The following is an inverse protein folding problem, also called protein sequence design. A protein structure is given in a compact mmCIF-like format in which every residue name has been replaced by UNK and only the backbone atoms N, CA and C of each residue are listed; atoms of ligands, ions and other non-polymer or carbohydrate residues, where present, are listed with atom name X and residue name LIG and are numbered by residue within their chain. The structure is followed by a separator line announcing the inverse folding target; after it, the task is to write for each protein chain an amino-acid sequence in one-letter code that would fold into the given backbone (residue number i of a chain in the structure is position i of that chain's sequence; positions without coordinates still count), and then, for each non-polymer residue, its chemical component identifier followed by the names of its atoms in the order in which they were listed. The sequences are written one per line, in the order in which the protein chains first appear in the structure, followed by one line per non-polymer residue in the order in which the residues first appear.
data_IF_639461280783
#
_entry.id   IF_639461280783
#
_cell.length_a   1.000
_cell.length_b   1.000
_cell.length_c   1.000
_cell.angle_alpha   90.00
_cell.angle_beta   90.00
_cell.angle_gamma   90.00
#
_symmetry.space_group_name_H-M   'P 1'
#
loop_
_entity.id
_entity.type
_entity.pdbx_description
1 polymer ?
#
# COMPACT_ATOMS: atom_id res chain seq x y z
N UNK A 1 -47.90 -17.43 -65.29
CA UNK A 1 -47.60 -19.29 -65.13
C UNK A 1 -46.37 -19.51 -63.75
N UNK A 2 -47.44 -20.41 -62.69
CA UNK A 2 -46.64 -20.47 -62.09
C UNK A 2 -45.08 -20.43 -61.26
N UNK A 3 -45.47 -20.14 -59.77
CA UNK A 3 -46.54 -20.45 -58.80
C UNK A 3 -45.79 -20.93 -57.50
N UNK A 4 -45.92 -20.47 -56.48
CA UNK A 4 -45.37 -21.41 -55.01
C UNK A 4 -45.70 -20.19 -54.01
N UNK A 5 -46.55 -20.02 -52.95
CA UNK A 5 -47.06 -21.23 -51.75
C UNK A 5 -46.63 -20.76 -50.37
N UNK A 6 -47.44 -19.70 -49.67
CA UNK A 6 -47.15 -19.79 -48.23
C UNK A 6 -48.75 -20.02 -47.68
N UNK A 7 -48.91 -20.82 -46.26
CA UNK A 7 -49.74 -21.27 -45.52
C UNK A 7 -50.11 -20.04 -44.59
N UNK A 8 -51.67 -19.70 -44.04
CA UNK A 8 -51.94 -18.49 -43.18
C UNK A 8 -51.46 -19.18 -41.35
N UNK A 9 -50.88 -17.61 -41.00
CA UNK A 9 -50.90 -18.07 -39.82
C UNK A 9 -52.41 -17.36 -38.73
N UNK A 10 -52.19 -18.37 -38.11
CA UNK A 10 -53.72 -18.87 -36.94
C UNK A 10 -53.34 -17.04 -36.29
N UNK A 11 -54.70 -16.63 -36.48
CA UNK A 11 -55.05 -15.48 -35.48
C UNK A 11 -55.95 -16.36 -34.31
N UNK A 12 -55.38 -16.70 -33.46
CA UNK A 12 -56.43 -16.93 -32.51
C UNK A 12 -55.53 -17.72 -31.20
N UNK A 13 -55.33 -17.05 -30.02
CA UNK A 13 -55.40 -17.15 -28.88
C UNK A 13 -54.57 -16.32 -28.03
N UNK A 14 -54.80 -16.03 -26.87
CA UNK A 14 -53.78 -15.12 -26.08
C UNK A 14 -54.58 -14.01 -25.68
N UNK A 15 -56.30 -14.00 -25.38
CA UNK A 15 -56.96 -12.63 -24.88
C UNK A 15 -57.78 -13.47 -24.29
N UNK A 16 -57.54 -13.62 -22.93
CA UNK A 16 -58.10 -14.43 -21.75
C UNK A 16 -57.62 -14.84 -20.56
N UNK A 17 -56.40 -14.96 -20.30
CA UNK A 17 -55.84 -15.06 -18.82
C UNK A 17 -55.32 -13.80 -18.17
N UNK A 18 -55.16 -13.16 -18.31
CA UNK A 18 -54.69 -12.10 -17.68
C UNK A 18 -55.31 -11.39 -16.55
N UNK A 19 -56.63 -12.36 -16.28
CA UNK A 19 -57.33 -11.40 -14.89
C UNK A 19 -57.74 -12.38 -13.86
N UNK A 20 -57.10 -13.84 -13.79
CA UNK A 20 -57.26 -14.51 -12.23
C UNK A 20 -56.31 -14.89 -11.89
N UNK A 21 -54.55 -14.26 -12.13
CA UNK A 21 -53.17 -14.31 -11.18
C UNK A 21 -53.59 -13.03 -10.42
N UNK A 22 -54.23 -11.81 -10.30
CA UNK A 22 -54.17 -10.71 -9.59
C UNK A 22 -54.95 -10.57 -8.13
N UNK A 23 -55.33 -12.07 -8.11
CA UNK A 23 -56.16 -11.90 -6.58
C UNK A 23 -56.01 -13.05 -5.39
N UNK A 24 -54.94 -13.59 -5.95
CA UNK A 24 -54.04 -14.78 -5.35
C UNK A 24 -53.13 -13.81 -4.24
N UNK A 25 -52.35 -13.10 -4.83
CA UNK A 25 -51.36 -12.47 -4.12
C UNK A 25 -52.21 -11.39 -3.11
N UNK A 26 -53.06 -10.83 -2.58
CA UNK A 26 -53.29 -9.97 -1.44
C UNK A 26 -53.97 -10.62 -0.61
N UNK A 27 -53.96 -12.21 0.04
CA UNK A 27 -54.10 -12.58 0.92
C UNK A 27 -52.87 -13.13 1.90
N UNK A 28 -52.00 -13.06 1.22
CA UNK A 28 -50.71 -13.74 2.02
C UNK A 28 -49.58 -12.90 3.11
N UNK A 29 -49.85 -11.56 3.08
CA UNK A 29 -49.04 -10.48 3.61
C UNK A 29 -49.11 -10.83 4.99
N UNK A 30 -50.24 -11.71 5.90
CA UNK A 30 -50.48 -11.66 7.14
C UNK A 30 -49.81 -12.82 7.97
N UNK A 31 -48.78 -13.71 7.41
CA UNK A 31 -48.21 -14.87 7.46
C UNK A 31 -46.65 -14.62 8.23
N UNK A 32 -46.17 -13.20 7.42
CA UNK A 32 -44.68 -13.04 7.49
C UNK A 32 -44.32 -12.12 9.15
N UNK A 33 -45.02 -12.35 9.97
CA UNK A 33 -45.25 -10.82 11.30
C UNK A 33 -44.23 -11.80 12.09
N UNK A 34 -44.04 -13.28 12.31
CA UNK A 34 -43.50 -13.92 13.45
C UNK A 34 -42.19 -14.96 12.92
N UNK A 35 -41.84 -14.63 11.88
CA UNK A 35 -40.76 -14.80 11.28
C UNK A 35 -39.09 -14.63 12.46
N UNK A 36 -39.70 -15.00 13.51
CA UNK A 36 -38.14 -14.85 14.63
C UNK A 36 -36.75 -15.47 14.01
N UNK A 37 -35.55 -14.34 13.80
CA UNK A 37 -34.65 -15.06 13.44
C UNK A 37 -33.66 -15.66 14.17
N UNK A 38 -33.72 -16.95 14.16
CA UNK A 38 -32.80 -17.77 15.38
C UNK A 38 -31.79 -17.03 15.13
N UNK A 39 -30.57 -16.90 14.31
CA UNK A 39 -29.72 -16.78 14.24
C UNK A 39 -29.66 -14.63 14.89
N UNK A 40 -30.86 -13.98 15.18
CA UNK A 40 -30.00 -12.84 15.46
C UNK A 40 -29.54 -13.15 17.25
N UNK A 41 -28.96 -11.62 17.56
CA UNK A 41 -28.50 -11.86 18.76
C UNK A 41 -29.48 -11.03 19.83
N UNK A 42 -30.38 -10.93 19.00
CA UNK A 42 -31.55 -10.37 19.78
C UNK A 42 -32.61 -11.13 20.16
N UNK A 43 -33.58 -10.88 21.33
CA UNK A 43 -34.61 -11.69 22.10
C UNK A 43 -35.91 -11.64 21.50
N UNK A 44 -36.57 -12.65 21.24
CA UNK A 44 -37.67 -12.69 20.62
C UNK A 44 -38.72 -11.67 20.71
N UNK A 45 -38.97 -11.07 21.91
CA UNK A 45 -39.65 -9.37 21.98
C UNK A 45 -38.62 -8.69 21.66
N UNK A 46 -37.71 -8.04 21.81
CA UNK A 46 -37.09 -7.35 20.86
C UNK A 46 -37.00 -7.16 19.42
N UNK A 47 -37.00 -8.43 19.12
CA UNK A 47 -37.08 -8.92 17.24
C UNK A 47 -38.65 -8.08 16.62
N UNK A 48 -39.45 -8.45 17.67
CA UNK A 48 -41.08 -8.15 17.62
C UNK A 48 -41.35 -6.67 17.87
N UNK A 49 -41.04 -6.29 18.50
CA UNK A 49 -40.87 -4.87 18.65
C UNK A 49 -40.03 -3.67 17.68
N UNK A 50 -38.81 -4.29 17.35
CA UNK A 50 -38.14 -3.66 16.02
C UNK A 50 -39.27 -3.51 15.02
N UNK A 51 -39.32 -4.87 14.92
CA UNK A 51 -40.80 -5.07 13.81
C UNK A 51 -42.21 -4.17 13.84
N UNK A 52 -42.75 -3.99 14.83
CA UNK A 52 -43.59 -3.13 15.12
C UNK A 52 -43.09 -1.75 14.74
N UNK A 53 -42.02 -0.61 15.13
CA UNK A 53 -41.00 0.69 15.20
C UNK A 53 -41.17 0.38 13.27
N UNK A 54 -40.41 -0.40 12.70
CA UNK A 54 -40.30 -0.56 11.26
C UNK A 54 -41.50 -0.12 10.12
N UNK A 55 -42.80 -0.84 11.09
CA UNK A 55 -43.84 -0.76 9.94
C UNK A 55 -44.33 0.18 10.45
N UNK A 56 -44.20 1.34 11.98
CA UNK A 56 -44.28 2.56 11.92
C UNK A 56 -44.02 3.59 11.09
N UNK A 57 -42.36 3.15 11.13
CA UNK A 57 -41.09 3.65 10.22
C UNK A 57 -41.61 4.00 8.47
N UNK A 58 -42.01 2.77 8.25
CA UNK A 58 -42.57 2.71 6.98
C UNK A 58 -43.72 3.04 6.53
N UNK A 59 -44.47 3.48 7.45
CA UNK A 59 -45.85 4.79 7.21
C UNK A 59 -45.30 6.15 7.66
N UNK A 60 -44.35 6.34 7.40
CA UNK A 60 -43.77 8.02 7.61
C UNK A 60 -43.96 8.22 9.26
N UNK A 61 -44.06 7.75 10.31
CA UNK A 61 -44.38 7.65 11.87
C UNK A 61 -43.31 7.66 12.45
N UNK A 62 -42.09 8.37 12.13
CA UNK A 62 -40.81 8.49 13.04
C UNK A 62 -41.36 9.07 14.22
N UNK A 63 -42.24 9.43 14.51
CA UNK A 63 -42.61 10.11 16.17
C UNK A 63 -43.25 8.51 16.65
N UNK A 64 -43.56 7.92 16.09
CA UNK A 64 -44.09 6.78 17.05
C UNK A 64 -43.09 5.88 16.93
N UNK A 65 -42.00 5.59 16.11
CA UNK A 65 -40.92 4.68 15.79
C UNK A 65 -40.03 4.65 16.88
N UNK A 66 -38.77 6.06 16.33
CA UNK A 66 -38.00 6.39 17.30
C UNK A 66 -38.45 6.17 19.03
N UNK A 67 -39.25 6.20 19.85
CA UNK A 67 -39.13 5.99 21.05
C UNK A 67 -39.13 4.42 21.16
N UNK A 68 -39.33 3.81 20.34
CA UNK A 68 -39.41 2.23 20.38
C UNK A 68 -37.51 1.81 19.72
N UNK A 69 -37.38 2.46 19.00
CA UNK A 69 -35.61 2.23 18.91
C UNK A 69 -34.91 2.51 19.86
N UNK A 70 -35.11 3.76 20.51
CA UNK A 70 -34.74 3.93 21.90
C UNK A 70 -34.76 3.56 23.41
N UNK A 71 -35.96 2.92 23.02
CA UNK A 71 -36.48 1.81 24.38
C UNK A 71 -35.42 0.45 24.43
N UNK A 72 -35.72 0.33 22.76
CA UNK A 72 -34.68 -1.33 22.74
C UNK A 72 -32.98 -1.08 23.12
N UNK A 73 -32.75 0.35 22.39
CA UNK A 73 -31.30 0.30 22.17
C UNK A 73 -30.58 1.06 23.95
N UNK A 74 -31.52 1.19 24.72
CA UNK A 74 -30.84 0.84 26.00
C UNK A 74 -30.84 -0.64 26.37
N UNK A 75 -30.95 -1.18 25.96
CA UNK A 75 -31.01 -2.53 26.28
C UNK A 75 -29.73 -3.43 25.65
N UNK A 76 -29.57 -2.51 24.98
CA UNK A 76 -28.18 -3.21 23.97
C UNK A 76 -26.59 -3.02 24.57
N UNK A 77 -26.45 -4.03 25.23
CA UNK A 77 -25.18 -4.34 25.98
C UNK A 77 -23.88 -4.53 25.21
N UNK A 78 -24.00 -4.87 24.07
CA UNK A 78 -23.04 -5.08 23.07
C UNK A 78 -23.30 -4.62 21.72
N UNK A 79 -22.23 -4.94 21.26
CA UNK A 79 -21.83 -4.34 19.66
C UNK A 79 -22.70 -4.98 18.84
N UNK A 80 -22.85 -6.16 18.61
CA UNK A 80 -23.48 -7.18 17.45
C UNK A 80 -25.07 -6.69 17.75
N UNK A 81 -25.46 -6.42 19.41
CA UNK A 81 -27.01 -6.66 18.87
C UNK A 81 -27.33 -5.28 18.46
N UNK A 82 -25.90 -4.04 18.96
CA UNK A 82 -26.62 -2.61 17.86
C UNK A 82 -26.64 -2.53 16.52
N UNK A 83 -25.51 -3.13 15.76
CA UNK A 83 -25.51 -3.46 14.60
C UNK A 83 -26.55 -4.43 13.99
N UNK A 84 -26.87 -5.32 15.16
CA UNK A 84 -28.70 -5.88 14.43
C UNK A 84 -29.71 -4.84 14.86
N UNK A 85 -30.04 -3.95 15.63
CA UNK A 85 -31.24 -3.28 16.09
C UNK A 85 -30.89 -1.80 14.46
N UNK A 86 -29.61 -1.36 14.05
CA UNK A 86 -29.60 -0.18 12.96
C UNK A 86 -30.16 -0.80 12.34
N UNK A 87 -29.59 -2.32 11.61
CA UNK A 87 -30.44 -3.01 10.28
C UNK A 87 -32.26 -2.96 10.17
N UNK A 88 -32.61 -2.96 11.42
CA UNK A 88 -34.00 -2.51 11.25
C UNK A 88 -34.46 -1.29 10.72
N UNK A 89 -33.33 -0.47 10.75
CA UNK A 89 -33.45 1.65 10.16
C UNK A 89 -32.65 1.35 8.63
N UNK A 90 -32.50 0.43 8.22
CA UNK A 90 -31.64 1.00 6.80
C UNK A 90 -32.92 1.14 5.37
N UNK A 91 -34.14 0.10 6.02
CA UNK A 91 -35.07 0.57 4.37
C UNK A 91 -35.60 2.33 4.52
N UNK A 92 -36.03 2.99 5.92
CA UNK A 92 -37.25 3.50 5.76
C UNK A 92 -36.71 4.90 6.10
N UNK A 93 -35.29 5.27 5.36
CA UNK A 93 -34.64 6.66 4.81
C UNK A 93 -34.94 8.21 5.96
N UNK A 94 -35.19 9.17 6.00
CA UNK A 94 -35.30 9.76 6.53
C UNK A 94 -35.81 10.12 8.23
N UNK A 95 -36.87 9.07 7.84
CA UNK A 95 -37.82 8.60 9.32
C UNK A 95 -37.25 7.85 10.14
N UNK A 96 -36.11 7.71 10.19
CA UNK A 96 -35.31 6.89 11.13
C UNK A 96 -33.56 7.08 11.06
N UNK A 97 -33.29 8.01 10.94
CA UNK A 97 -31.76 8.76 10.57
C UNK A 97 -31.46 9.29 12.22
N UNK A 98 -32.23 9.67 12.85
CA UNK A 98 -32.16 10.55 14.23
C UNK A 98 -31.73 9.04 15.38
N UNK A 99 -32.69 8.05 15.00
CA UNK A 99 -32.53 6.72 15.59
C UNK A 99 -31.56 5.90 15.35
N UNK A 100 -30.95 5.76 14.01
CA UNK A 100 -29.86 5.00 13.38
C UNK A 100 -29.04 5.88 13.99
N UNK A 101 -29.05 6.79 14.01
CA UNK A 101 -27.69 7.85 14.27
C UNK A 101 -27.15 7.43 15.77
N UNK A 102 -28.00 7.58 16.65
CA UNK A 102 -28.00 7.06 18.18
C UNK A 102 -27.66 5.46 18.11
N UNK A 103 -28.40 4.69 17.48
CA UNK A 103 -27.73 3.19 17.80
C UNK A 103 -26.30 2.98 17.14
N UNK A 104 -26.04 3.60 15.93
CA UNK A 104 -24.47 3.54 15.70
C UNK A 104 -23.46 4.20 16.86
N UNK A 105 -24.06 5.50 17.14
CA UNK A 105 -23.05 6.16 18.56
C UNK A 105 -22.92 5.20 19.74
N UNK A 106 -24.00 4.57 20.03
CA UNK A 106 -23.71 3.95 20.99
C UNK A 106 -23.19 2.83 20.72
N UNK A 107 -23.20 1.97 19.25
CA UNK A 107 -22.09 0.87 18.74
C UNK A 107 -21.01 1.47 19.19
N UNK A 108 -20.38 2.46 18.62
CA UNK A 108 -19.01 3.01 18.74
C UNK A 108 -18.77 3.18 20.60
N UNK A 109 -19.45 3.70 21.10
CA UNK A 109 -19.35 3.82 22.78
C UNK A 109 -18.35 2.14 23.33
N UNK A 110 -19.96 1.24 22.67
CA UNK A 110 -19.26 -0.13 23.14
C UNK A 110 -18.83 -1.14 22.47
N UNK A 111 -17.41 -0.40 21.41
CA UNK A 111 -16.29 -0.80 20.74
C UNK A 111 -15.31 -0.94 21.18
N UNK A 112 -14.63 -2.49 21.46
CA UNK A 112 -13.58 -2.23 22.33
C UNK A 112 -11.89 -2.81 21.58
N UNK A 113 -12.01 -3.75 20.68
CA UNK A 113 -11.13 -4.34 19.69
C UNK A 113 -11.12 -3.53 17.67
N UNK A 114 -10.32 -3.58 18.03
CA UNK A 114 -9.93 -3.16 16.30
C UNK A 114 -10.67 -3.26 15.49
N UNK A 115 -11.43 -4.53 15.39
CA UNK A 115 -12.37 -4.97 14.43
C UNK A 115 -13.71 -4.48 14.69
N UNK A 116 -13.97 -4.41 15.84
CA UNK A 116 -15.44 -3.46 16.50
C UNK A 116 -15.54 -2.33 15.80
N UNK A 117 -13.91 -1.32 15.86
CA UNK A 117 -14.15 0.06 15.34
C UNK A 117 -14.22 -0.04 13.69
N UNK A 118 -13.95 -0.84 13.29
CA UNK A 118 -14.08 -1.10 11.74
C UNK A 118 -15.45 -1.62 11.10
N UNK A 119 -15.76 -2.26 11.78
CA UNK A 119 -17.30 -2.46 11.44
C UNK A 119 -18.43 -1.73 11.50
N UNK A 120 -18.10 -0.78 13.00
CA UNK A 120 -18.98 0.61 12.64
C UNK A 120 -18.74 1.28 12.13
N UNK A 121 -17.23 1.46 11.55
CA UNK A 121 -17.40 2.87 10.57
C UNK A 121 -17.65 1.97 9.32
N UNK A 122 -17.68 0.91 8.47
CA UNK A 122 -18.19 0.19 7.37
C UNK A 122 -19.44 0.64 7.92
N UNK A 123 -20.68 0.02 8.70
CA UNK A 123 -21.99 0.13 8.74
C UNK A 123 -22.41 1.59 8.88
N UNK A 124 -21.59 2.22 9.25
CA UNK A 124 -22.05 3.82 9.60
C UNK A 124 -22.02 4.75 7.96
N UNK A 125 -21.07 4.37 7.91
CA UNK A 125 -20.84 4.59 6.33
C UNK A 125 -22.25 3.99 5.09
N UNK A 126 -22.28 2.89 4.94
CA UNK A 126 -23.32 1.95 4.81
C UNK A 126 -24.78 3.11 4.95
N UNK A 127 -24.77 3.08 6.58
CA UNK A 127 -25.86 4.23 6.82
C UNK A 127 -26.59 5.30 6.79
N UNK A 128 -25.14 6.11 6.19
CA UNK A 128 -25.02 7.43 5.98
C UNK A 128 -24.42 8.61 7.28
N UNK A 129 -24.37 7.36 8.21
CA UNK A 129 -24.17 8.41 9.22
C UNK A 129 -22.30 9.07 9.87
N UNK A 130 -22.01 9.90 8.48
CA UNK A 130 -20.91 10.21 8.06
C UNK A 130 -20.21 10.59 9.79
N UNK A 131 -20.96 11.64 10.59
CA UNK A 131 -20.53 12.01 12.03
C UNK A 131 -19.55 10.81 12.92
N UNK A 132 -20.71 9.69 12.90
CA UNK A 132 -20.03 8.62 13.75
C UNK A 132 -19.40 8.06 13.03
N UNK A 133 -19.07 7.77 11.41
CA UNK A 133 -17.87 7.30 10.54
C UNK A 133 -16.58 7.94 11.16
N UNK A 134 -16.33 8.99 11.12
CA UNK A 134 -15.16 9.81 10.95
C UNK A 134 -14.86 9.80 12.84
N UNK A 135 -15.50 9.55 14.01
CA UNK A 135 -15.56 9.14 14.85
C UNK A 135 -14.75 7.72 15.25
N UNK A 136 -15.27 6.86 14.87
CA UNK A 136 -14.77 5.63 14.95
C UNK A 136 -13.68 5.30 14.31
N UNK A 137 -13.41 6.12 13.09
CA UNK A 137 -12.19 5.91 12.06
C UNK A 137 -11.04 6.70 13.16
N UNK A 138 -11.11 7.87 13.62
CA UNK A 138 -10.37 8.47 14.70
C UNK A 138 -9.84 7.77 15.68
N UNK A 139 -10.48 7.13 16.36
CA UNK A 139 -10.35 6.15 16.87
C UNK A 139 -9.32 4.64 16.71
N UNK A 140 -9.74 4.23 15.33
CA UNK A 140 -9.10 3.65 14.57
C UNK A 140 -7.81 3.53 14.76
N UNK A 141 -7.45 5.01 14.19
CA UNK A 141 -6.25 5.80 13.36
C UNK A 141 -5.33 5.86 15.58
N UNK A 142 -5.89 6.07 16.53
CA UNK A 142 -5.58 6.48 17.74
C UNK A 142 -4.96 5.27 18.36
N UNK A 143 -5.73 3.89 17.68
CA UNK A 143 -5.42 2.20 18.43
C UNK A 143 -4.49 1.81 17.45
N UNK A 144 -4.23 2.00 16.35
CA UNK A 144 -3.39 1.00 15.02
C UNK A 144 -1.83 1.20 15.73
N UNK A 145 -1.55 0.76 16.25
CA UNK A 145 0.46 1.08 16.27
C UNK A 145 1.22 0.12 15.74
N UNK A 146 0.85 -1.12 15.01
CA UNK A 146 1.64 -1.82 14.20
C UNK A 146 1.27 -1.43 12.76
N UNK A 147 2.66 -2.04 12.12
CA UNK A 147 2.44 -1.64 10.45
C UNK A 147 1.52 -2.18 10.11
N UNK A 148 1.11 -3.12 10.37
CA UNK A 148 0.17 -4.25 9.60
C UNK A 148 -1.56 -4.04 9.93
N UNK A 149 -1.82 -3.65 11.19
CA UNK A 149 -2.88 -2.80 11.68
C UNK A 149 -3.00 -1.74 10.45
N UNK A 150 -1.97 -0.85 10.53
CA UNK A 150 -2.03 0.49 9.54
C UNK A 150 -2.30 0.29 8.78
N UNK A 151 -1.57 -0.68 7.44
CA UNK A 151 -1.77 -0.73 6.37
C UNK A 151 -3.30 -1.64 6.21
N UNK A 152 -3.90 -2.64 6.96
CA UNK A 152 -5.43 -3.37 6.82
C UNK A 152 -6.12 -2.08 7.14
N UNK A 153 -6.18 -0.93 8.07
CA UNK A 153 -6.70 -0.23 8.25
C UNK A 153 -7.02 1.32 7.08
N UNK A 154 -5.53 1.30 6.25
CA UNK A 154 -5.71 2.14 4.89
C UNK A 154 -6.28 1.31 3.84
N UNK A 155 -6.21 0.26 3.64
CA UNK A 155 -6.77 -0.58 2.88
C UNK A 155 -8.41 -0.75 2.90
N UNK A 156 -8.96 -0.91 4.12
CA UNK A 156 -10.25 -1.14 4.48
C UNK A 156 -10.79 0.41 4.48
N UNK A 157 -10.14 1.33 4.65
CA UNK A 157 -11.04 2.56 4.57
C UNK A 157 -11.03 2.88 3.48
N UNK A 158 -9.99 2.54 2.04
CA UNK A 158 -10.11 3.32 0.59
C UNK A 158 -11.42 2.00 0.30
N UNK A 159 -11.50 1.06 0.89
CA UNK A 159 -12.57 0.57 0.15
C UNK A 159 -14.02 0.98 0.60
N UNK A 160 -14.15 1.81 1.71
CA UNK A 160 -15.15 2.59 1.93
C UNK A 160 -15.17 3.90 1.43
N UNK A 161 -13.90 4.17 0.91
CA UNK A 161 -14.11 5.68 -0.13
C UNK A 161 -13.96 6.73 0.95
N UNK A 162 -13.02 6.55 2.45
CA UNK A 162 -12.54 7.00 2.91
C UNK A 162 -10.72 7.43 2.93
N UNK A 163 -10.65 8.88 1.89
CA UNK A 163 -9.00 8.11 1.34
C UNK A 163 -8.40 9.33 2.80
N UNK A 164 -8.74 10.20 3.21
CA UNK A 164 -8.04 11.20 3.97
C UNK A 164 -7.73 10.21 5.23
N UNK A 165 -8.55 8.77 5.26
CA UNK A 165 -8.27 8.26 6.94
C UNK A 165 -7.05 7.36 6.54
N UNK A 166 -7.37 6.56 4.67
CA UNK A 166 -6.20 5.65 4.80
C UNK A 166 -4.46 6.52 3.98
N UNK A 167 -5.05 7.81 3.99
CA UNK A 167 -3.67 8.56 4.05
C UNK A 167 -3.18 8.85 5.35
N UNK A 168 -3.85 9.20 6.03
CA UNK A 168 -3.46 9.42 7.62
C UNK A 168 -2.99 7.94 8.69
N UNK A 169 -3.50 6.91 8.11
CA UNK A 169 -3.04 5.52 8.33
C UNK A 169 -1.01 5.17 7.94
N UNK A 170 -1.38 5.48 6.39
CA UNK A 170 -0.29 5.28 5.76
C UNK A 170 0.68 6.30 6.39
N UNK A 171 0.69 7.83 6.18
CA UNK A 171 1.82 8.56 7.43
C UNK A 171 1.64 8.17 8.43
N UNK A 172 1.17 7.32 9.29
CA UNK A 172 1.30 7.07 10.32
C UNK A 172 2.44 5.89 10.27
N UNK A 173 1.94 4.86 9.66
CA UNK A 173 2.81 3.83 9.15
C UNK A 173 4.05 4.17 8.71
N UNK A 174 4.68 5.25 8.12
CA UNK A 174 5.70 5.56 7.69
C UNK A 174 6.53 5.95 8.75
N UNK A 175 5.82 6.56 9.18
CA UNK A 175 6.79 7.13 11.01
C UNK A 175 7.11 5.53 11.28
N UNK A 176 6.85 4.77 11.33
CA UNK A 176 7.15 3.22 11.88
C UNK A 176 8.32 2.36 11.23
N UNK A 177 8.06 2.39 9.66
CA UNK A 177 9.36 1.86 8.73
C UNK A 177 10.72 2.60 8.93
N UNK A 178 11.44 1.67 9.53
CA UNK A 178 13.05 1.84 9.62
C UNK A 178 13.93 0.89 8.64
N UNK A 179 13.46 0.44 7.96
CA UNK A 179 14.99 -0.34 7.33
C UNK A 179 14.56 -0.10 5.66
N UNK A 180 15.34 -0.41 4.97
CA UNK A 180 15.52 -0.21 3.47
C UNK A 180 14.10 -0.85 2.65
N UNK A 181 14.29 -2.31 3.31
CA UNK A 181 12.83 -3.59 2.16
C UNK A 181 11.89 -2.95 2.94
N UNK A 182 11.26 -2.78 3.99
CA UNK A 182 9.86 -2.02 4.99
C UNK A 182 9.62 -0.39 3.87
N UNK A 183 10.78 0.34 3.52
CA UNK A 183 10.40 1.57 2.55
C UNK A 183 9.78 1.15 1.65
N UNK A 184 10.35 0.32 0.82
CA UNK A 184 10.22 -0.59 -0.53
C UNK A 184 8.94 -0.39 -0.39
N UNK A 185 8.55 -2.09 0.46
CA UNK A 185 7.28 -2.34 0.77
C UNK A 185 6.14 -1.04 1.27
N UNK A 186 6.75 -0.34 2.19
CA UNK A 186 5.85 0.67 1.93
C UNK A 186 5.67 1.83 0.75
N UNK A 187 6.36 1.81 0.11
CA UNK A 187 6.25 2.47 -1.41
C UNK A 187 5.17 1.57 -2.55
N UNK A 188 5.40 0.59 -2.22
CA UNK A 188 4.57 -0.40 -3.22
C UNK A 188 3.36 -0.24 -2.59
N UNK A 189 3.01 -0.30 -1.70
CA UNK A 189 1.78 -0.26 -0.91
C UNK A 189 1.29 1.02 -1.53
N UNK A 190 2.18 2.35 -1.38
CA UNK A 190 1.54 3.49 -1.73
C UNK A 190 0.96 3.58 -3.28
N UNK A 191 1.83 2.92 -3.79
CA UNK A 191 1.67 3.28 -5.46
C UNK A 191 0.45 2.52 -5.62
N UNK A 192 -0.06 1.47 -4.85
CA UNK A 192 -1.21 0.41 -5.27
C UNK A 192 -2.32 1.33 -4.61
N UNK A 193 -2.31 1.85 -3.68
CA UNK A 193 -3.42 2.69 -3.21
C UNK A 193 -3.60 3.77 -3.70
N UNK A 194 -2.64 4.34 -5.00
CA UNK A 194 -2.60 5.91 -5.66
C UNK A 194 -2.22 6.63 -4.51
N UNK A 195 -1.44 6.70 -3.64
CA UNK A 195 -0.59 7.44 -2.31
C UNK A 195 0.42 8.10 -3.21
N UNK A 196 0.38 8.39 -4.45
CA UNK A 196 1.49 9.06 -5.28
C UNK A 196 2.45 9.91 -4.21
N UNK A 197 1.27 10.57 -3.43
CA UNK A 197 2.50 12.03 -2.67
C UNK A 197 3.40 11.20 -1.44
N UNK A 198 2.91 10.22 -0.79
CA UNK A 198 3.75 9.33 0.30
C UNK A 198 4.63 8.82 -0.48
N UNK A 199 4.52 7.72 -1.32
CA UNK A 199 5.42 6.83 -2.55
C UNK A 199 6.50 7.97 -2.99
N UNK A 200 6.27 8.81 -3.40
CA UNK A 200 7.08 9.59 -3.80
C UNK A 200 8.36 10.38 -2.58
N UNK A 201 7.67 10.70 -1.43
CA UNK A 201 8.18 10.89 -0.10
C UNK A 201 8.89 9.82 0.31
N UNK A 202 8.72 8.76 0.22
CA UNK A 202 9.57 7.34 0.63
C UNK A 202 10.63 7.39 -0.18
N UNK A 203 9.95 7.12 -1.37
CA UNK A 203 11.70 7.02 -2.13
C UNK A 203 12.39 7.94 -1.95
N UNK A 204 12.08 9.46 -2.07
CA UNK A 204 13.42 10.07 -1.87
C UNK A 204 14.03 10.26 -0.84
N UNK A 205 13.37 10.17 0.43
CA UNK A 205 13.99 9.55 1.46
C UNK A 205 15.09 8.60 1.73
N UNK A 206 14.51 7.65 0.69
CA UNK A 206 15.31 6.08 0.79
C UNK A 206 16.39 6.62 -0.01
N UNK A 207 16.58 7.87 -1.28
CA UNK A 207 17.62 8.01 -1.98
C UNK A 207 17.97 8.81 -0.76
N UNK A 208 18.06 9.97 0.10
CA UNK A 208 18.84 10.70 0.96
C UNK A 208 19.56 9.99 1.42
N UNK A 209 18.73 8.82 2.15
CA UNK A 209 19.67 8.61 3.44
C UNK A 209 20.70 7.37 2.96
N UNK A 210 20.67 7.12 1.48
CA UNK A 210 21.49 5.75 1.01
C UNK A 210 23.16 6.76 0.77
N UNK A 211 23.98 6.28 1.30
CA UNK A 211 25.64 7.30 0.79
C UNK A 211 26.23 6.30 -0.06
N UNK A 212 26.02 4.97 -0.68
CA UNK A 212 26.63 4.13 -1.13
C UNK A 212 26.47 3.58 -3.00
N UNK A 213 27.25 4.05 -3.86
CA UNK A 213 26.79 4.67 -4.89
C UNK A 213 25.99 3.11 -5.46
N UNK A 214 26.68 1.79 -4.75
CA UNK A 214 26.21 0.34 -5.34
C UNK A 214 25.06 0.17 -5.32
N UNK A 215 24.32 0.87 -3.44
CA UNK A 215 23.49 0.96 -3.00
C UNK A 215 22.14 1.81 -3.86
N UNK A 216 22.85 2.69 -4.08
CA UNK A 216 21.59 3.48 -4.92
C UNK A 216 21.31 2.99 -6.39
N UNK A 217 22.68 2.51 -7.29
CA UNK A 217 22.23 1.24 -8.37
C UNK A 217 21.11 0.28 -7.83
N UNK A 218 21.57 -0.44 -6.36
CA UNK A 218 20.14 -1.47 -6.50
C UNK A 218 19.30 -1.17 -6.08
N UNK A 219 18.81 0.17 -5.55
CA UNK A 219 17.62 0.96 -4.90
C UNK A 219 17.04 1.29 -6.70
N UNK A 220 17.55 1.78 -7.48
CA UNK A 220 16.84 2.30 -8.83
C UNK A 220 16.36 1.10 -9.27
N UNK A 221 16.58 -0.01 -9.16
CA UNK A 221 16.57 -1.41 -9.89
C UNK A 221 14.87 -1.64 -9.03
N UNK A 222 14.81 -1.16 -8.32
CA UNK A 222 13.63 -1.45 -7.04
C UNK A 222 12.57 -0.29 -7.48
N UNK A 223 12.70 0.93 -7.50
CA UNK A 223 11.64 1.88 -7.76
C UNK A 223 11.42 1.95 -9.08
N UNK A 224 12.39 1.74 -9.85
CA UNK A 224 12.27 1.67 -11.25
C UNK A 224 10.33 1.50 -11.66
N UNK A 225 9.94 0.37 -11.11
CA UNK A 225 8.72 0.04 -11.39
C UNK A 225 7.53 0.93 -11.54
N UNK A 226 7.66 2.05 -9.98
CA UNK A 226 7.23 3.05 -9.93
C UNK A 226 6.98 4.11 -10.95
N UNK A 227 8.15 4.63 -11.90
CA UNK A 227 7.77 5.55 -13.01
C UNK A 227 8.44 6.88 -12.51
N UNK A 228 8.90 7.21 -11.28
CA UNK A 228 8.96 8.23 -11.03
C UNK A 228 10.22 8.83 -11.46
N UNK A 229 10.20 9.18 -12.96
CA UNK A 229 11.20 9.77 -13.72
C UNK A 229 12.52 10.91 -12.96
N UNK A 230 11.91 11.70 -12.97
CA UNK A 230 12.59 12.40 -11.67
C UNK A 230 13.34 12.38 -10.16
N UNK A 231 12.71 11.42 -10.16
CA UNK A 231 13.10 10.47 -8.73
C UNK A 231 14.29 9.72 -9.06
N UNK A 232 14.51 9.01 -10.31
CA UNK A 232 14.97 8.15 -11.10
C UNK A 232 16.47 9.11 -11.82
N UNK A 233 15.94 9.86 -11.83
CA UNK A 233 17.04 10.70 -12.82
C UNK A 233 17.79 11.22 -10.88
N UNK A 234 17.00 11.81 -10.38
CA UNK A 234 17.71 12.10 -8.66
C UNK A 234 18.83 11.07 -8.15
N UNK A 235 18.10 10.29 -8.25
CA UNK A 235 19.18 8.76 -7.60
C UNK A 235 20.44 9.13 -8.74
N UNK A 236 20.32 8.80 -9.63
CA UNK A 236 21.73 8.49 -10.79
C UNK A 236 22.28 9.65 -10.64
N UNK A 237 21.66 11.16 -10.17
CA UNK A 237 23.24 12.11 -9.94
C UNK A 237 23.35 12.26 -8.99
N UNK A 238 23.20 11.55 -7.56
CA UNK A 238 23.58 11.34 -6.58
C UNK A 238 24.53 10.22 -6.48
N UNK A 239 24.39 8.97 -7.44
CA UNK A 239 25.12 8.09 -7.27
C UNK A 239 26.31 7.95 -8.10
N UNK A 240 26.03 8.68 -8.95
CA UNK A 240 27.67 9.61 -9.87
C UNK A 240 28.46 10.52 -8.96
N UNK A 241 28.02 11.22 -7.88
CA UNK A 241 28.40 11.83 -6.90
C UNK A 241 29.39 11.29 -5.63
N UNK A 242 28.58 10.13 -5.56
CA UNK A 242 29.27 9.18 -4.38
C UNK A 242 29.73 8.33 -5.81
N UNK A 243 29.99 8.23 -6.46
CA UNK A 243 30.68 6.87 -7.38
C UNK A 243 32.49 6.81 -7.57
N UNK A 244 33.17 5.80 -7.14
CA UNK A 244 34.33 6.09 -6.57
C UNK A 244 35.54 5.05 -7.37
N UNK A 245 34.64 3.76 -7.92
CA UNK A 245 35.07 3.16 -8.92
C UNK A 245 34.70 2.89 -10.07
N UNK A 246 35.70 2.54 -11.10
CA UNK A 246 34.70 2.21 -12.39
C UNK A 246 34.18 1.45 -12.55
N UNK A 247 33.52 0.70 -11.97
CA UNK A 247 32.36 -0.25 -11.85
C UNK A 247 31.15 0.62 -11.17
N UNK A 248 31.51 1.26 -10.49
CA UNK A 248 30.32 2.16 -10.16
C UNK A 248 30.06 2.88 -11.21
N UNK A 249 30.85 3.87 -11.91
CA UNK A 249 30.70 4.52 -13.11
C UNK A 249 29.74 3.93 -14.59
N UNK A 250 30.25 2.40 -14.53
CA UNK A 250 29.93 1.46 -15.66
C UNK A 250 28.49 1.13 -14.86
N UNK A 251 27.92 0.58 -13.68
CA UNK A 251 26.88 0.86 -13.30
C UNK A 251 25.44 1.90 -13.69
N UNK A 252 26.17 2.75 -13.32
CA UNK A 252 25.64 4.35 -13.33
C UNK A 252 25.14 4.50 -15.46
N UNK A 253 26.62 4.56 -16.09
CA UNK A 253 26.29 4.24 -17.37
C UNK A 253 24.99 3.66 -18.07
N UNK A 254 24.90 2.45 -17.46
CA UNK A 254 24.08 1.50 -18.06
C UNK A 254 22.42 1.87 -17.43
N UNK A 255 22.54 1.68 -16.06
CA UNK A 255 21.59 2.43 -15.75
C UNK A 255 21.00 4.21 -16.26
N UNK A 256 21.62 4.74 -16.29
CA UNK A 256 21.16 6.14 -17.48
C UNK A 256 20.78 6.40 -18.32
N UNK A 257 21.97 5.13 -19.55
CA UNK A 257 21.20 4.50 -20.97
C UNK A 257 19.69 4.29 -21.15
N UNK A 258 19.70 3.00 -20.36
CA UNK A 258 18.10 2.84 -19.74
C UNK A 258 17.29 3.51 -19.97
N UNK A 259 17.30 5.04 -19.11
CA UNK A 259 16.65 5.99 -18.92
C UNK A 259 16.95 7.15 -19.35
N UNK A 260 17.80 7.39 -20.65
CA UNK A 260 17.55 8.01 -21.86
C UNK A 260 18.17 9.49 -20.98
N UNK A 261 18.77 9.39 -20.04
CA UNK A 261 19.15 10.91 -18.97
C UNK A 261 20.70 10.79 -19.99
N UNK A 262 20.75 11.80 -21.02
CA UNK A 262 22.12 11.78 -21.63
C UNK A 262 22.95 12.05 -21.40
N UNK A 263 22.83 13.28 -20.45
CA UNK A 263 23.69 14.21 -19.30
C UNK A 263 24.45 13.56 -18.91
N UNK A 264 23.97 12.21 -17.92
CA UNK A 264 24.02 11.71 -16.79
C UNK A 264 24.67 10.93 -17.29
N UNK A 265 24.83 9.73 -18.59
CA UNK A 265 25.77 8.65 -19.17
C UNK A 265 27.04 9.62 -19.76
N UNK A 266 26.83 10.32 -20.52
CA UNK A 266 28.02 10.72 -21.12
C UNK A 266 29.29 11.25 -19.63
N UNK A 267 28.66 11.94 -18.41
CA UNK A 267 29.49 11.98 -17.60
C UNK A 267 29.88 10.76 -16.97
N UNK A 268 29.32 9.96 -16.68
CA UNK A 268 29.13 8.64 -16.34
C UNK A 268 30.61 7.86 -17.21
N UNK A 269 30.52 7.53 -18.46
CA UNK A 269 31.30 7.25 -19.44
C UNK A 269 32.91 8.09 -19.20
N UNK A 270 32.83 9.51 -19.59
CA UNK A 270 33.96 10.24 -19.67
C UNK A 270 34.63 9.85 -18.17
N UNK A 271 33.83 9.97 -16.92
CA UNK A 271 34.76 9.83 -15.74
C UNK A 271 35.10 8.50 -15.44
N UNK A 272 34.62 7.54 -15.38
CA UNK A 272 35.03 6.19 -15.88
C UNK A 272 35.82 5.73 -16.52
N UNK A 273 36.23 6.09 -18.15
CA UNK A 273 37.50 6.06 -19.02
C UNK A 273 38.88 6.79 -17.91
N UNK A 274 38.44 7.99 -17.43
CA UNK A 274 39.61 8.89 -16.91
C UNK A 274 40.34 8.08 -15.87
N UNK A 275 39.22 7.43 -14.86
CA UNK A 275 39.58 6.53 -14.08
C UNK A 275 40.34 5.05 -14.25
N UNK A 276 39.98 4.54 -15.98
CA UNK A 276 40.42 3.47 -15.92
C UNK A 276 42.08 4.20 -16.21
N UNK A 277 42.33 4.83 -16.98
CA UNK A 277 43.61 5.75 -17.67
C UNK A 277 44.50 6.12 -16.28
N UNK A 278 44.19 6.72 -15.33
CA UNK A 278 44.55 6.72 -14.17
C UNK A 278 44.91 5.86 -13.17
N UNK A 279 44.34 4.53 -13.19
CA UNK A 279 44.66 3.07 -12.56
C UNK A 279 45.50 2.77 -13.37
N UNK A 280 45.65 2.51 -14.84
CA UNK A 280 46.91 2.14 -15.74
C UNK A 280 48.24 2.71 -15.33
N UNK A 281 47.99 4.45 -15.35
CA UNK A 281 48.86 5.16 -15.16
C UNK A 281 50.00 5.00 -13.97
N UNK A 282 49.33 4.72 -12.84
CA UNK A 282 49.98 3.95 -11.56
C UNK A 282 50.33 2.62 -11.44
N UNK A 283 49.65 1.98 -11.90
CA UNK A 283 50.18 0.37 -12.80
C UNK A 283 51.73 0.52 -13.13
N UNK A 284 51.80 1.43 -14.74
CA UNK A 284 53.31 1.06 -15.09
C UNK A 284 54.31 2.13 -14.25
N UNK A 285 53.64 3.18 -13.13
CA UNK A 285 54.91 3.82 -12.48
C UNK A 285 55.26 2.88 -11.34
N UNK A 286 54.28 2.33 -10.80
CA UNK A 286 54.63 0.88 -9.76
C UNK A 286 55.47 -0.21 -10.13
N UNK A 287 55.21 -0.51 -11.70
CA UNK A 287 56.32 -1.30 -12.39
C UNK A 287 57.39 -1.03 -12.68
N UNK A 288 57.63 0.27 -13.04
CA UNK A 288 58.73 1.38 -13.34
C UNK A 288 59.91 1.47 -11.65
N UNK A 289 59.38 1.85 -11.00
CA UNK A 289 59.49 1.89 -9.29
C UNK A 289 60.30 0.44 -9.29
N UNK A 290 59.29 -0.76 -9.15
CA UNK A 290 60.43 -2.15 -9.08
C UNK A 290 61.39 -2.68 -10.01
N UNK A 291 60.78 -2.12 -11.76
CA UNK A 291 61.88 -2.49 -11.74
C UNK A 291 63.56 -1.61 -11.52
N UNK A 292 63.34 -0.63 -11.80
CA UNK A 292 64.22 0.74 -10.56
C UNK A 292 64.74 0.13 -9.91
N UNK A 293 64.16 -0.58 -8.56
CA UNK A 293 64.69 -0.67 -7.58
C UNK A 293 65.33 -2.60 -7.75
N UNK A 294 64.85 -3.15 -8.75
CA UNK A 294 65.48 -4.44 -8.92
C UNK A 294 66.69 -4.07 -9.38
N UNK A 295 66.86 -3.50 -10.27
CA UNK A 295 68.02 -3.14 -11.35
C UNK A 295 69.32 -2.42 -10.28
N UNK A 296 68.61 -1.58 -9.18
CA UNK A 296 69.70 -1.06 -8.24
C UNK A 296 70.19 -2.22 -7.19
N UNK A 297 69.34 -3.09 -6.65
CA UNK A 297 69.43 -4.14 -5.98
C UNK A 297 70.82 -5.41 -6.70
N UNK A 298 70.40 -5.34 -7.96
CA UNK A 298 71.24 -6.44 -8.97
C UNK A 298 72.62 -5.79 -9.01
N UNK A 299 72.80 -4.23 -9.26
CA UNK A 299 73.79 -3.33 -9.13
C UNK A 299 74.99 -3.56 -8.16
N UNK A 300 74.29 -3.59 -6.94
CA UNK A 300 74.80 -3.62 -5.80
C UNK A 300 75.38 -4.66 -5.03
N UNK A 301 74.29 -6.00 -5.40
CA UNK A 301 74.96 -7.12 -5.76
C UNK A 301 75.74 -7.59 -6.26
N UNK A 302 76.13 -7.27 -7.94
CA UNK A 302 77.40 -7.30 -8.23
C UNK A 302 78.36 -6.65 -8.13
N UNK A 303 78.16 -5.29 -7.42
CA UNK A 303 79.77 -4.83 -6.70
C UNK A 303 79.95 -5.31 -5.88
N UNK A 304 79.85 -6.08 -4.64
CA UNK A 304 79.35 -7.00 -3.94
C UNK A 304 80.37 -7.82 -4.28
N UNK A 305 79.80 -8.88 -5.22
CA UNK A 305 80.84 -9.94 -5.41
C UNK A 305 82.11 -9.30 -6.15
N UNK A 306 82.14 -8.48 -7.58
CA UNK A 306 83.54 -8.04 -7.57
C UNK A 306 84.72 -7.34 -6.55
N UNK A 307 84.07 -6.98 -5.30
CA UNK A 307 84.86 -6.89 -4.16
C UNK A 307 85.20 -7.99 -3.11
N UNK A 308 84.40 -9.06 -2.91
CA UNK A 308 85.01 -10.10 -2.34
C UNK A 308 85.85 -10.83 -3.46
N UNK A 309 85.88 -10.76 -4.96
CA UNK A 309 86.86 -11.26 -5.51
C UNK A 309 88.01 -10.95 -5.74
N UNK A 310 87.95 -9.45 -5.86
CA UNK A 310 89.31 -8.08 -5.41
C UNK A 310 89.96 -8.28 -4.21
N UNK A 311 88.68 -8.76 -3.04
CA UNK A 311 89.60 -8.90 -1.80
C UNK A 311 90.16 -10.62 -1.19
N UNK A 312 89.81 -11.47 -2.03
CA UNK A 312 90.08 -12.08 -1.81
C UNK A 312 91.35 -12.87 -2.22
N UNK A 313 91.98 -12.25 -3.25
CA UNK A 313 93.12 -12.27 -4.61
C UNK A 313 94.52 -12.32 -3.69
N UNK A 314 94.23 -11.41 -2.54
CA UNK A 314 96.03 -10.83 -1.43
C UNK A 314 96.03 -11.79 -0.64
N UNK A 315 97.22 -12.83 -0.65
CA UNK A 315 98.41 -13.11 0.33
C UNK A 315 98.42 -14.51 -0.13
N UNK A 316 99.26 -15.03 -1.28
CA UNK A 316 99.61 -16.33 -1.48
C UNK A 316 101.27 -15.94 -1.88
N UNK A 317 102.07 -15.29 -1.05
CA UNK A 317 103.73 -14.96 -1.74
C UNK A 317 103.72 -15.23 -0.56
N UNK A 318 104.95 -16.46 0.06
CA UNK A 318 105.93 -16.91 -0.29
C UNK A 318 107.11 -16.33 0.00
N UNK A 319 107.14 -16.93 1.18
CA UNK A 319 108.34 -17.44 2.35
C UNK A 319 108.23 -18.29 3.19
#
# INVERSE_FOLDING_TARGET
MSGNFQPPVDARSLRSVALAVLCVGLLSQAAFADRVDPNSPLTKNQQSQLRKAASYAKKGRGDKASPIFNEILTTCTDLPKCIAVAGYTEQYGHSTVDARRAIMQRALELSRTYDDYILVAMKSRQYECFDVTRSAIQQLVSVANTPEQLSDLARKAHEVSMTDVAHLAMEKKYTVVKTVPGALEFANECHLLGFTDLERKCVKDLIDDEGNCSQLCMILRKIEPFKLKDLNRYLLKKALDQASSVEDFSNIWEAARRHNQKDIFDVAAFRGKKMQLMQRIQGDRAQHQQRVEEWKQGQDSAQNQVQKELGGGGMNNGF
#
